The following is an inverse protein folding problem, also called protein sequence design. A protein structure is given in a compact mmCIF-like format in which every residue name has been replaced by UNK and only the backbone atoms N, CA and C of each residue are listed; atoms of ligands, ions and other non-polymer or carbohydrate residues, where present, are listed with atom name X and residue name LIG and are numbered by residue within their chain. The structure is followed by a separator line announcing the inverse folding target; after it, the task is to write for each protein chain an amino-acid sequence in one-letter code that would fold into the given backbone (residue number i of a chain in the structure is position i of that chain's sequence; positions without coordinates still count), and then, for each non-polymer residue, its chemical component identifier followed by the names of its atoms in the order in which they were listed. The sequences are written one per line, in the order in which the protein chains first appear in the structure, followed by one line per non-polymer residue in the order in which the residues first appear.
data_IF_639401774834
#
_entry.id   IF_639401774834
#
_cell.length_a   1.000
_cell.length_b   1.000
_cell.length_c   1.000
_cell.angle_alpha   90.00
_cell.angle_beta   90.00
_cell.angle_gamma   90.00
#
_symmetry.space_group_name_H-M   'P 1'
#
loop_
_entity.id
_entity.type
_entity.pdbx_description
1 polymer ?
#
# COMPACT_ATOMS: atom_id res chain seq x y z
N UNK A 1 -29.94 5.30 -5.63
CA UNK A 1 -29.04 5.46 -5.86
C UNK A 1 -28.47 3.87 -6.50
N UNK A 2 -27.96 4.05 -7.50
CA UNK A 2 -27.86 2.41 -8.16
C UNK A 2 -26.80 1.69 -7.32
N UNK A 3 -26.95 0.19 -7.25
CA UNK A 3 -25.66 -0.39 -6.96
C UNK A 3 -24.60 -0.87 -7.91
N UNK A 4 -23.64 -0.54 -7.85
CA UNK A 4 -22.86 -1.22 -9.11
C UNK A 4 -22.58 -2.36 -9.40
N UNK A 5 -22.79 -2.97 -10.80
CA UNK A 5 -22.94 -4.33 -11.58
C UNK A 5 -21.93 -4.97 -11.17
N UNK A 6 -20.71 -4.36 -11.13
CA UNK A 6 -19.69 -4.95 -10.89
C UNK A 6 -18.60 -4.37 -10.02
N UNK A 7 -17.55 -4.88 -9.37
CA UNK A 7 -16.54 -4.11 -8.13
C UNK A 7 -14.85 -5.01 -8.67
N UNK A 8 -14.69 -4.06 -8.44
CA UNK A 8 -12.83 -3.94 -7.84
C UNK A 8 -12.52 -4.96 -6.72
N UNK A 9 -12.01 -6.21 -6.64
CA UNK A 9 -11.06 -6.91 -5.14
C UNK A 9 -9.74 -6.41 -5.49
N UNK A 10 -9.42 -5.88 -4.38
CA UNK A 10 -7.95 -5.79 -3.72
C UNK A 10 -7.71 -5.96 -2.97
N UNK A 11 -6.64 -7.45 -2.96
CA UNK A 11 -6.10 -7.98 -1.47
C UNK A 11 -5.08 -7.23 -0.83
N UNK A 12 -5.24 -6.88 0.18
CA UNK A 12 -4.61 -6.21 0.93
C UNK A 12 -3.29 -7.20 2.36
N UNK A 13 -4.07 -8.48 2.24
CA UNK A 13 -3.65 -9.23 3.15
C UNK A 13 -1.75 -9.65 3.14
N UNK A 14 -0.98 -8.94 2.27
CA UNK A 14 0.41 -9.31 2.48
C UNK A 14 1.07 -7.73 2.91
N UNK A 15 0.25 -7.03 2.79
CA UNK A 15 0.20 -5.36 3.47
C UNK A 15 0.16 -5.38 4.74
N UNK A 16 -0.96 -5.07 4.38
CA UNK A 16 -1.83 -4.93 5.97
C UNK A 16 -2.22 -6.09 6.88
N UNK A 17 -2.53 -7.50 6.28
CA UNK A 17 -2.69 -8.04 7.32
C UNK A 17 -1.53 -8.61 7.82
N UNK A 18 -0.10 -8.86 7.38
CA UNK A 18 1.25 -9.35 7.65
C UNK A 18 1.48 -7.98 8.67
N UNK A 19 1.32 -6.58 8.38
CA UNK A 19 1.67 -5.32 9.14
C UNK A 19 1.79 -5.62 10.55
N UNK A 20 0.11 -6.75 10.84
CA UNK A 20 0.25 -6.75 12.35
C UNK A 20 0.19 -8.12 12.97
N UNK A 21 1.19 -8.81 12.40
CA UNK A 21 1.44 -9.79 12.67
C UNK A 21 2.53 -9.33 14.00
N UNK A 22 2.80 -10.41 14.82
CA UNK A 22 4.08 -10.18 15.95
C UNK A 22 5.21 -10.69 15.82
N UNK A 23 5.00 -11.07 14.77
CA UNK A 23 6.58 -11.36 14.45
C UNK A 23 7.37 -11.56 13.28
N UNK A 24 8.07 -10.60 12.74
CA UNK A 24 8.24 -10.88 11.27
C UNK A 24 7.78 -11.66 9.99
N UNK A 25 7.34 -11.56 9.53
CA UNK A 25 7.56 -12.72 8.12
C UNK A 25 8.36 -12.47 7.36
N UNK A 26 9.19 -14.05 6.86
CA UNK A 26 10.26 -14.06 6.00
C UNK A 26 9.65 -13.27 4.98
N UNK A 27 10.68 -12.94 3.60
CA UNK A 27 10.49 -12.51 2.62
C UNK A 27 9.97 -13.35 1.54
N UNK A 28 10.56 -14.91 1.76
CA UNK A 28 10.48 -15.61 0.84
C UNK A 28 8.97 -16.03 1.22
N UNK A 29 8.40 -15.96 2.54
CA UNK A 29 6.63 -16.27 2.88
C UNK A 29 5.84 -15.27 2.30
N UNK A 30 5.93 -14.27 2.39
CA UNK A 30 5.48 -13.02 1.39
C UNK A 30 5.26 -13.10 -0.22
N UNK A 31 6.68 -13.48 -0.56
CA UNK A 31 6.52 -13.65 -1.76
C UNK A 31 5.50 -14.90 -2.23
N UNK A 32 5.59 -15.56 -1.27
CA UNK A 32 5.31 -17.49 -1.86
C UNK A 32 3.29 -17.04 -1.50
N UNK A 33 2.88 -16.13 -0.95
CA UNK A 33 1.79 -15.78 -0.14
C UNK A 33 1.41 -15.01 -1.43
N UNK A 34 1.92 -14.05 -2.24
CA UNK A 34 1.68 -13.00 -3.49
C UNK A 34 1.43 -13.89 -4.56
N UNK A 35 2.22 -15.06 -4.73
CA UNK A 35 2.18 -15.75 -6.06
C UNK A 35 0.92 -16.92 -5.78
N UNK A 36 0.50 -17.01 -4.22
CA UNK A 36 -0.87 -17.77 -4.23
C UNK A 36 -1.89 -17.16 -4.28
N UNK A 37 -1.79 -15.89 -3.94
CA UNK A 37 -3.08 -14.76 -4.52
C UNK A 37 -3.57 -14.74 -5.98
N UNK A 38 -2.13 -14.54 -6.64
CA UNK A 38 -2.57 -14.93 -8.16
C UNK A 38 -2.81 -16.18 -8.91
N UNK A 39 -3.00 -17.19 -8.47
CA UNK A 39 -2.98 -18.70 -8.65
C UNK A 39 -4.39 -18.78 -8.31
N UNK A 40 -4.74 -18.15 -7.40
CA UNK A 40 -6.23 -18.08 -7.03
C UNK A 40 -7.22 -16.94 -7.92
N UNK A 41 -6.54 -16.27 -8.93
CA UNK A 41 -7.22 -15.41 -9.47
C UNK A 41 -6.80 -13.75 -9.51
N UNK A 42 -6.72 -13.64 -8.26
CA UNK A 42 -6.73 -11.99 -7.91
C UNK A 42 -5.74 -11.28 -8.62
N UNK A 43 -6.17 -10.04 -8.89
CA UNK A 43 -5.46 -9.21 -10.00
C UNK A 43 -4.81 -7.80 -9.65
N UNK A 44 -5.47 -7.69 -8.48
CA UNK A 44 -4.92 -6.07 -8.01
C UNK A 44 -4.74 -6.76 -6.40
N UNK A 45 -2.76 -6.31 -5.72
CA UNK A 45 -2.40 -7.01 -4.91
C UNK A 45 -1.78 -5.69 -4.02
N UNK A 46 -1.86 -6.15 -2.94
CA UNK A 46 -1.16 -4.84 -2.23
C UNK A 46 -0.18 -5.50 -1.64
N UNK A 47 1.15 -5.46 -1.97
CA UNK A 47 2.32 -6.36 -1.75
C UNK A 47 3.03 -5.92 -0.67
N UNK A 48 3.33 -4.61 0.12
CA UNK A 48 3.83 -4.09 0.92
C UNK A 48 3.85 -2.41 1.20
N UNK A 49 4.65 -1.96 2.24
CA UNK A 49 4.54 -0.70 2.07
C UNK A 49 6.21 -0.37 2.33
N UNK A 50 6.18 1.14 1.69
CA UNK A 50 7.93 1.77 2.46
C UNK A 50 7.88 2.66 3.32
N UNK A 51 7.17 2.58 4.15
CA UNK A 51 6.65 2.96 5.79
C UNK A 51 8.12 2.12 6.32
N UNK A 52 8.51 3.89 7.26
CA UNK A 52 10.20 3.65 7.96
C UNK A 52 10.11 2.27 9.08
N UNK A 53 11.39 1.87 8.65
CA UNK A 53 11.51 0.75 9.18
C UNK A 53 11.44 0.17 10.98
N UNK A 54 11.78 1.38 11.24
CA UNK A 54 11.40 1.75 12.81
C UNK A 54 10.20 1.63 13.22
N UNK A 55 9.38 2.11 12.25
CA UNK A 55 7.73 2.16 12.69
C UNK A 55 7.15 0.99 12.62
N UNK A 56 7.62 -0.13 10.97
CA UNK A 56 6.84 -0.74 10.97
C UNK A 56 8.29 -2.25 10.34
N UNK A 57 8.61 -2.79 11.28
CA UNK A 57 9.33 -3.71 11.19
C UNK A 57 8.99 -5.06 10.13
N UNK A 58 7.48 -5.32 10.47
CA UNK A 58 6.87 -6.03 9.70
C UNK A 58 7.30 -5.93 8.18
N UNK A 59 7.90 -4.60 7.38
CA UNK A 59 7.79 -4.30 5.92
C UNK A 59 9.43 -3.67 5.70
N UNK A 60 10.24 -4.34 6.34
CA UNK A 60 11.51 -4.02 6.37
C UNK A 60 12.21 -4.56 5.09
N UNK A 61 11.88 -5.60 4.97
CA UNK A 61 12.53 -6.28 3.40
C UNK A 61 11.15 -5.91 2.20
N UNK A 62 10.51 -4.78 2.00
CA UNK A 62 9.93 -4.40 0.72
C UNK A 62 10.43 -4.33 0.04
N UNK A 63 11.58 -4.06 -0.66
CA UNK A 63 12.60 -4.21 -1.75
C UNK A 63 12.81 -5.75 -2.20
N UNK A 64 12.98 -6.69 -1.31
CA UNK A 64 12.97 -7.89 -1.79
C UNK A 64 11.91 -8.59 -1.98
N UNK A 65 10.93 -8.40 -1.27
CA UNK A 65 9.82 -9.17 -1.50
C UNK A 65 9.31 -8.24 -2.86
N UNK A 66 9.58 -7.12 -3.29
CA UNK A 66 9.00 -6.79 -4.66
C UNK A 66 9.94 -7.16 -5.77
N UNK A 67 11.47 -6.97 -5.10
CA UNK A 67 12.26 -8.37 -6.53
C UNK A 67 12.19 -9.37 -6.73
N UNK A 68 11.47 -9.91 -5.53
CA UNK A 68 10.94 -11.78 -5.75
C UNK A 68 9.70 -12.58 -6.19
N UNK A 69 8.98 -11.24 -6.95
CA UNK A 69 7.44 -11.76 -6.88
C UNK A 69 7.85 -11.89 -8.17
N UNK A 70 7.32 -12.95 -9.09
CA UNK A 70 6.91 -13.29 -10.52
C UNK A 70 6.27 -12.84 -10.95
N UNK A 71 6.11 -11.44 -11.61
CA UNK A 71 4.57 -10.81 -11.90
C UNK A 71 4.30 -11.62 -12.69
N UNK A 72 2.97 -11.21 -12.93
CA UNK A 72 2.30 -12.03 -13.81
C UNK A 72 1.42 -11.06 -14.89
N UNK A 73 1.50 -11.46 -16.08
CA UNK A 73 0.32 -10.40 -17.12
C UNK A 73 -0.85 -10.19 -16.61
N UNK A 74 -1.58 -8.78 -16.59
CA UNK A 74 -2.95 -8.77 -15.72
C UNK A 74 -3.14 -9.07 -14.34
N UNK A 75 -1.93 -8.54 -13.85
CA UNK A 75 -1.83 -8.63 -12.39
C UNK A 75 -1.62 -7.53 -11.63
N UNK A 76 -1.95 -6.64 -10.79
CA UNK A 76 -1.27 -5.50 -10.52
C UNK A 76 -1.00 -5.27 -9.19
N UNK A 77 0.48 -4.91 -8.83
CA UNK A 77 0.74 -4.73 -7.93
C UNK A 77 1.14 -3.13 -7.15
N UNK A 78 0.31 -3.13 -6.14
CA UNK A 78 0.44 -1.76 -5.54
C UNK A 78 1.40 -1.79 -4.54
N UNK A 79 1.50 -0.60 -3.81
CA UNK A 79 2.34 -0.65 -2.77
C UNK A 79 2.08 0.83 -1.83
N UNK A 80 1.75 0.56 -0.59
CA UNK A 80 1.98 2.35 0.41
C UNK A 80 3.28 3.03 0.56
N UNK A 81 2.84 3.94 0.10
CA UNK A 81 3.71 4.65 0.61
C UNK A 81 3.72 5.95 1.73
N UNK A 82 4.05 6.63 2.63
CA UNK A 82 3.42 7.46 3.90
C UNK A 82 4.35 9.19 3.07
N UNK A 83 4.91 8.87 2.15
CA UNK A 83 5.69 10.25 1.93
C UNK A 83 6.44 10.24 0.93
N UNK A 84 7.02 11.36 0.21
CA UNK A 84 8.01 11.65 -0.89
C UNK A 84 9.26 10.41 -0.45
N UNK A 85 9.75 10.14 0.57
CA UNK A 85 10.77 9.33 0.74
C UNK A 85 10.76 7.87 0.54
N UNK A 86 9.53 7.67 1.28
CA UNK A 86 9.23 6.67 0.67
C UNK A 86 8.65 6.07 -0.48
N UNK A 87 7.97 7.23 -1.66
CA UNK A 87 8.12 7.29 -2.63
C UNK A 87 9.05 6.95 -3.36
N UNK A 88 10.04 7.82 -3.47
CA UNK A 88 11.71 7.68 -4.16
C UNK A 88 11.90 6.20 -3.78
N UNK A 89 11.94 5.68 -2.67
CA UNK A 89 12.26 4.17 -2.71
C UNK A 89 11.28 2.97 -3.03
N UNK A 90 10.12 3.35 -3.46
CA UNK A 90 9.22 2.40 -4.61
C UNK A 90 9.07 2.57 -5.15
N UNK A 91 9.18 3.50 -6.33
CA UNK A 91 9.82 3.87 -7.42
C UNK A 91 10.51 2.71 -8.16
N UNK A 92 11.75 2.61 -7.58
CA UNK A 92 12.97 1.74 -7.57
C UNK A 92 12.16 0.31 -8.11
N UNK A 93 11.29 0.20 -7.22
CA UNK A 93 10.72 -1.56 -7.59
C UNK A 93 9.77 -1.66 -8.51
N UNK A 94 9.51 -0.80 -9.16
CA UNK A 94 8.65 -0.79 -10.25
C UNK A 94 6.86 -1.12 -9.87
N UNK A 95 6.31 -0.46 -9.04
CA UNK A 95 5.25 -0.82 -8.92
C UNK A 95 4.11 -0.36 -9.90
N UNK A 96 2.94 -0.92 -10.00
CA UNK A 96 1.77 -0.58 -10.75
C UNK A 96 1.19 0.54 -10.29
N UNK A 97 1.15 0.95 -9.03
CA UNK A 97 0.51 1.57 -8.29
C UNK A 97 0.34 2.08 -6.74
N UNK A 98 0.71 3.51 -6.94
CA UNK A 98 1.30 4.10 -5.16
C UNK A 98 -0.35 3.85 -4.50
N UNK A 99 0.22 3.71 -3.49
CA UNK A 99 -1.34 3.53 -2.76
C UNK A 99 -0.67 5.13 -1.66
N UNK A 100 -1.69 5.91 -0.74
CA UNK A 100 -1.56 6.90 -0.01
C UNK A 100 -2.88 6.67 0.85
N UNK A 101 -2.90 7.00 1.86
CA UNK A 101 -3.83 7.17 2.87
C UNK A 101 -4.17 8.12 3.73
N UNK A 102 -5.31 8.13 4.01
CA UNK A 102 -5.82 9.04 5.43
C UNK A 102 -6.90 8.87 5.95
N UNK A 103 -7.65 9.62 6.71
CA UNK A 103 -8.64 9.61 8.00
C UNK A 103 -9.70 10.16 7.82
N UNK A 104 -10.91 9.84 8.05
CA UNK A 104 -12.14 10.85 7.99
C UNK A 104 -12.19 11.22 9.55
N UNK A 105 -11.11 10.76 10.42
CA UNK A 105 -11.44 10.94 12.26
C UNK A 105 -9.85 12.18 12.21
N UNK A 106 -9.64 13.11 12.77
CA UNK A 106 -8.88 13.66 13.37
C UNK A 106 -7.96 12.76 14.33
N UNK A 107 -9.01 12.31 15.33
CA UNK A 107 -8.15 11.97 16.31
C UNK A 107 -7.21 10.04 15.71
N UNK A 108 -8.02 9.93 15.04
CA UNK A 108 -7.43 8.49 14.47
C UNK A 108 -6.14 9.20 13.73
N UNK A 109 -6.23 10.36 12.51
CA UNK A 109 -5.02 10.59 11.90
C UNK A 109 -3.87 10.97 13.00
N UNK A 110 -4.70 12.03 13.98
CA UNK A 110 -3.18 12.03 14.89
C UNK A 110 -2.43 10.82 15.67
N UNK A 111 -3.27 10.13 15.99
CA UNK A 111 -2.69 8.90 16.70
C UNK A 111 -1.74 8.16 16.00
N UNK A 112 -2.95 7.65 14.54
CA UNK A 112 -1.89 7.02 13.77
C UNK A 112 -0.51 7.15 12.66
N UNK A 113 -0.81 8.69 12.12
CA UNK A 113 0.12 9.26 11.65
C UNK A 113 0.91 10.77 12.08
N UNK A 114 0.16 11.19 13.43
CA UNK A 114 1.16 11.98 14.24
C UNK A 114 0.75 13.10 13.16
N UNK A 115 -0.05 13.59 12.43
CA UNK A 115 -0.80 14.81 11.64
C UNK A 115 -1.99 15.03 11.37
N UNK A 116 -2.48 16.04 11.56
CA UNK A 116 -4.22 16.31 11.34
C UNK A 116 -4.27 15.90 9.68
N UNK A 117 -5.73 15.97 9.79
CA UNK A 117 -6.07 15.24 7.87
C UNK A 117 -5.58 16.38 7.01
N UNK A 118 -5.43 17.63 7.41
CA UNK A 118 -5.57 18.66 6.23
C UNK A 118 -3.93 18.78 6.26
N UNK A 119 -2.65 18.35 6.92
CA UNK A 119 -1.20 18.37 7.18
C UNK A 119 -1.10 16.48 6.45
N UNK A 120 -2.00 16.21 6.23
CA UNK A 120 -1.82 14.76 5.88
C UNK A 120 -2.13 14.71 4.16
N UNK A 121 -2.83 15.52 3.69
CA UNK A 121 -3.49 15.40 2.34
C UNK A 121 -1.88 16.42 1.99
N UNK A 122 -1.32 17.59 2.38
CA UNK A 122 -0.67 18.20 2.26
C UNK A 122 1.24 17.44 1.98
N UNK A 123 1.01 16.35 2.65
CA UNK A 123 2.48 15.55 2.61
C UNK A 123 2.23 14.62 1.82
N UNK A 124 1.06 14.22 1.40
CA UNK A 124 0.96 13.20 0.30
C UNK A 124 0.56 13.96 -1.10
N UNK A 125 0.34 15.29 -1.15
CA UNK A 125 0.40 16.19 -2.66
C UNK A 125 1.49 15.54 -3.11
N UNK A 126 2.58 16.09 -3.12
CA UNK A 126 4.00 15.41 -4.11
C UNK A 126 4.20 14.48 -3.73
N UNK A 127 3.90 13.12 -3.83
CA UNK A 127 4.13 11.78 -3.77
C UNK A 127 2.76 11.07 -5.08
N UNK A 128 1.72 12.19 -4.56
CA UNK A 128 0.77 12.15 -6.05
C UNK A 128 1.21 12.44 -7.47
N UNK A 129 1.57 14.04 -7.28
CA UNK A 129 2.03 14.53 -8.15
C UNK A 129 3.28 13.98 -9.17
N UNK A 130 4.58 13.60 -8.05
CA UNK A 130 5.40 12.54 -8.97
C UNK A 130 4.47 11.50 -8.85
N UNK A 131 4.04 10.42 -8.78
CA UNK A 131 3.50 9.21 -9.53
C UNK A 131 2.94 9.69 -10.59
N UNK A 132 2.15 10.37 -10.26
CA UNK A 132 1.13 10.60 -11.80
C UNK A 132 2.26 11.39 -12.55
N UNK A 133 3.02 11.97 -12.63
CA UNK A 133 4.03 12.30 -13.34
C UNK A 133 4.80 11.31 -14.29
N UNK A 134 5.37 10.32 -13.18
CA UNK A 134 5.73 9.08 -14.03
C UNK A 134 4.85 8.01 -14.56
N UNK A 135 3.64 8.50 -14.85
CA UNK A 135 2.81 8.07 -15.32
C UNK A 135 2.15 6.71 -14.61
N UNK A 136 2.83 6.35 -13.20
CA UNK A 136 2.19 5.74 -12.13
C UNK A 136 0.38 5.83 -11.95
N UNK A 137 -0.23 4.90 -11.35
CA UNK A 137 -1.37 4.71 -11.11
C UNK A 137 -1.17 5.17 -9.45
N UNK A 138 -2.46 6.29 -8.80
CA UNK A 138 -2.77 6.57 -7.59
C UNK A 138 -3.87 5.99 -6.73
N UNK A 139 -4.04 5.47 -6.15
CA UNK A 139 -5.21 4.96 -4.86
C UNK A 139 -5.31 5.64 -3.73
N UNK A 140 -6.47 6.45 -3.29
CA UNK A 140 -6.37 6.56 -2.08
C UNK A 140 -6.81 5.91 -1.23
N UNK A 141 -6.42 5.61 0.02
CA UNK A 141 -7.24 4.50 1.27
C UNK A 141 -7.64 5.89 2.35
N UNK A 142 -9.07 5.80 2.44
CA UNK A 142 -9.60 6.10 3.61
C UNK A 142 -9.87 5.50 4.71
N UNK A 143 -9.36 5.96 6.17
CA UNK A 143 -9.76 4.70 7.37
C UNK A 143 -11.04 5.67 7.74
N UNK A 144 -12.02 5.02 8.82
CA UNK A 144 -12.85 5.82 9.86
C UNK A 144 -13.74 6.58 8.95
N UNK A 145 -14.28 6.04 7.57
CA UNK A 145 -15.42 6.72 6.93
C UNK A 145 -16.40 6.10 7.38
N UNK A 146 -16.78 5.16 8.38
CA UNK A 146 -18.25 4.83 8.68
C UNK A 146 -18.51 5.01 10.58
N UNK A 147 -17.49 4.62 10.47
CA UNK A 147 -16.78 4.85 12.27
C UNK A 147 -15.25 5.03 13.02
N UNK A 148 -15.17 5.41 13.82
CA UNK A 148 -13.57 5.49 14.70
C UNK A 148 -14.05 4.89 15.90
#
# INVERSE_FOLDING_TARGET
MSIPSRVQIIDVGPRDGLQNEKSPVPADVKIGLVHRLQEAGLHEIEVTSFVSPKWVPQMADNVAVMAGIARQPGVRYSVLTPNLQGYEAAVKTQPDEIVVFGSASEAFSRKNINCSIAESIERFAPVVEAALAAGIRVRGAMSCTVGC
#
